data_IF_121814220716
#
_entry.id   IF_121814220716
#
_cell.length_a   1.000
_cell.length_b   1.000
_cell.length_c   1.000
_cell.angle_alpha   90.00
_cell.angle_beta   90.00
_cell.angle_gamma   90.00
#
_symmetry.space_group_name_H-M   'P 1'
#
loop_
_entity.id
_entity.type
_entity.pdbx_description
1 polymer ?
#
# COMPACT_ATOMS: atom_id res chain seq x y z
N UNK A 1 13.09 16.55 -8.00
CA UNK A 1 13.54 18.20 -8.01
C UNK A 1 13.79 18.58 -6.91
N UNK A 2 15.42 19.21 -6.95
CA UNK A 2 16.40 19.08 -5.52
C UNK A 2 16.10 21.06 -5.78
N UNK A 3 15.04 21.48 -4.35
CA UNK A 3 15.04 22.75 -3.75
C UNK A 3 16.22 23.09 -3.04
N UNK A 4 17.23 24.21 -3.20
CA UNK A 4 17.76 24.40 -2.37
C UNK A 4 17.60 26.32 -1.32
N UNK A 5 17.78 26.04 -0.21
CA UNK A 5 16.72 27.29 0.33
C UNK A 5 18.54 28.20 0.63
N UNK A 6 18.05 29.31 -0.28
CA UNK A 6 18.96 30.39 0.07
C UNK A 6 19.65 31.14 1.23
N UNK A 7 18.77 30.78 2.16
CA UNK A 7 18.90 31.30 3.52
C UNK A 7 20.16 30.41 4.11
N UNK A 8 19.98 28.86 4.39
CA UNK A 8 20.66 28.45 5.17
C UNK A 8 21.18 26.74 4.26
N UNK A 9 21.44 27.04 2.90
CA UNK A 9 21.95 26.11 2.01
C UNK A 9 21.17 25.16 2.03
N UNK A 10 19.55 24.41 2.80
CA UNK A 10 19.58 22.91 3.07
C UNK A 10 18.94 22.65 1.78
N UNK A 11 19.04 21.46 1.53
CA UNK A 11 18.63 21.22 0.44
C UNK A 11 17.26 19.96 0.79
N UNK A 12 16.13 20.52 0.24
CA UNK A 12 15.02 19.57 -0.15
C UNK A 12 14.67 18.91 -1.37
N UNK A 13 14.47 17.51 -1.30
CA UNK A 13 14.20 16.62 -2.34
C UNK A 13 13.26 16.03 -2.01
N UNK A 14 11.91 16.25 -3.66
CA UNK A 14 11.00 15.77 -3.42
C UNK A 14 10.96 14.21 -3.94
N UNK A 15 10.67 12.99 -3.59
CA UNK A 15 10.95 11.46 -3.38
C UNK A 15 9.56 10.90 -3.99
N UNK A 16 9.39 10.08 -5.19
CA UNK A 16 8.46 10.17 -5.86
C UNK A 16 8.62 8.47 -5.49
N UNK A 17 7.52 7.81 -4.99
CA UNK A 17 7.21 6.89 -4.18
C UNK A 17 6.28 6.16 -5.06
N UNK A 18 6.34 5.02 -5.68
CA UNK A 18 5.22 3.86 -6.74
C UNK A 18 4.81 2.85 -5.73
N UNK A 19 3.64 2.73 -5.67
CA UNK A 19 2.91 1.77 -5.50
C UNK A 19 2.93 0.72 -6.30
N UNK A 20 4.12 -0.32 -5.97
CA UNK A 20 4.42 -1.55 -6.67
C UNK A 20 3.91 -3.04 -6.15
N UNK A 21 4.82 -3.98 -6.96
CA UNK A 21 4.23 -5.10 -6.28
C UNK A 21 4.43 -6.29 -5.23
N UNK A 22 5.67 -5.41 -4.79
CA UNK A 22 6.14 -5.75 -3.84
C UNK A 22 5.48 -5.38 -2.41
N UNK A 23 4.95 -3.93 -2.80
CA UNK A 23 4.12 -3.26 -1.61
C UNK A 23 2.38 -4.00 -1.81
N UNK A 24 2.16 -4.19 -2.83
CA UNK A 24 0.58 -5.46 -3.15
C UNK A 24 1.12 -6.51 -2.53
N UNK A 25 2.26 -7.46 -2.48
CA UNK A 25 2.86 -8.31 -1.99
C UNK A 25 2.50 -8.03 -0.75
N UNK A 26 3.22 -7.44 0.33
CA UNK A 26 2.86 -7.08 1.45
C UNK A 26 1.43 -6.66 1.84
N UNK A 27 1.15 -6.21 1.55
CA UNK A 27 -0.68 -5.79 2.02
C UNK A 27 -1.17 -6.94 2.09
N UNK A 28 -0.92 -7.88 1.01
CA UNK A 28 -1.41 -8.67 0.75
C UNK A 28 -1.57 -9.87 2.15
N UNK A 29 -0.29 -10.02 2.15
CA UNK A 29 0.12 -10.78 3.33
C UNK A 29 -0.40 -10.32 4.82
N UNK A 30 -0.59 -8.89 5.09
CA UNK A 30 -1.43 -8.46 6.30
C UNK A 30 -3.34 -8.73 6.27
N UNK A 31 -2.81 -8.41 4.91
CA UNK A 31 -4.58 -8.83 4.96
C UNK A 31 -5.05 -10.32 5.34
N UNK A 32 -4.24 -11.04 5.01
CA UNK A 32 -4.56 -12.36 5.27
C UNK A 32 -4.77 -12.76 6.52
N UNK A 33 -3.73 -12.03 7.67
CA UNK A 33 -3.31 -12.16 8.79
C UNK A 33 -4.61 -11.50 9.38
N UNK A 34 -5.12 -10.04 9.38
CA UNK A 34 -5.81 -9.41 10.10
C UNK A 34 -5.58 -8.80 11.34
N UNK A 35 -4.66 -8.98 11.47
CA UNK A 35 -3.74 -8.66 12.82
C UNK A 35 -2.66 -8.66 13.12
N UNK A 36 -2.18 -7.67 14.07
CA UNK A 36 -0.44 -7.04 13.82
C UNK A 36 0.21 -8.24 13.78
N UNK A 37 0.90 -8.22 13.12
CA UNK A 37 2.53 -9.21 12.41
C UNK A 37 4.14 -8.52 11.85
N UNK A 38 4.62 -9.30 13.08
CA UNK A 38 5.96 -9.02 12.60
C UNK A 38 6.25 -9.33 11.26
N UNK A 39 6.91 -8.46 10.63
CA UNK A 39 7.18 -8.66 9.11
C UNK A 39 8.42 -9.74 9.19
N UNK A 40 8.99 -10.16 9.60
CA UNK A 40 9.79 -11.57 9.32
C UNK A 40 9.02 -12.73 9.79
N UNK A 41 7.63 -12.80 10.10
CA UNK A 41 6.55 -13.89 10.25
C UNK A 41 5.58 -13.64 8.73
N UNK A 42 5.73 -12.84 8.27
CA UNK A 42 5.45 -12.49 6.98
C UNK A 42 5.50 -13.64 5.58
N UNK A 43 6.73 -14.32 5.99
CA UNK A 43 7.55 -15.32 5.08
C UNK A 43 8.31 -13.93 3.73
N UNK A 44 7.91 -13.19 3.73
CA UNK A 44 8.89 -12.00 2.66
C UNK A 44 10.47 -11.87 2.43
N UNK A 45 10.92 -11.98 1.66
CA UNK A 45 12.13 -11.43 1.17
C UNK A 45 12.81 -9.95 1.99
N UNK A 46 14.21 -10.09 2.23
CA UNK A 46 14.22 -8.86 2.67
C UNK A 46 14.00 -7.92 1.61
N UNK A 47 14.27 -7.51 0.55
CA UNK A 47 13.65 -6.69 -0.20
C UNK A 47 12.29 -5.65 0.02
N UNK A 48 11.10 -7.17 0.05
CA UNK A 48 10.03 -7.11 0.56
C UNK A 48 10.12 -6.24 1.64
N UNK A 49 10.56 -6.55 2.46
CA UNK A 49 10.56 -6.27 4.00
C UNK A 49 10.95 -4.77 3.88
N UNK A 50 12.06 -4.18 3.73
CA UNK A 50 12.47 -2.74 3.95
C UNK A 50 11.46 -1.90 2.98
N UNK A 51 10.60 -2.16 2.56
CA UNK A 51 9.42 -1.68 1.67
C UNK A 51 8.54 -1.23 2.21
N UNK A 52 8.12 -1.98 3.49
CA UNK A 52 7.01 -1.71 4.39
C UNK A 52 6.11 -0.67 5.49
N UNK A 53 7.53 0.29 5.18
CA UNK A 53 7.12 1.50 6.13
C UNK A 53 6.59 2.62 4.75
N UNK A 54 6.56 2.32 3.02
CA UNK A 54 6.00 3.16 2.22
C UNK A 54 4.70 2.59 2.16
N UNK A 55 4.12 1.84 2.54
CA UNK A 55 2.68 1.24 2.74
C UNK A 55 1.75 2.41 3.53
N UNK A 56 2.57 3.37 4.44
CA UNK A 56 1.82 4.33 4.99
C UNK A 56 1.64 5.48 4.26
N UNK A 57 2.38 6.02 3.46
CA UNK A 57 2.33 7.39 2.52
C UNK A 57 0.78 6.97 1.51
N UNK A 58 0.24 5.74 1.75
CA UNK A 58 -0.73 5.43 1.09
C UNK A 58 -2.41 5.52 2.54
N UNK A 59 -1.79 5.55 3.70
CA UNK A 59 -2.52 5.02 5.11
C UNK A 59 -3.04 3.90 4.96
N UNK A 60 -2.42 2.28 4.09
CA UNK A 60 -2.83 1.01 3.87
C UNK A 60 -2.08 -0.03 4.78
N UNK A 61 -1.27 0.77 5.59
CA UNK A 61 -0.97 0.18 6.62
C UNK A 61 -0.11 0.88 7.84
N UNK A 62 -0.28 0.76 9.36
CA UNK A 62 0.24 1.23 9.96
C UNK A 62 1.12 0.35 11.12
N UNK A 63 2.43 1.35 12.11
CA UNK A 63 3.09 0.65 12.88
C UNK A 63 2.16 0.81 14.03
N UNK A 64 2.70 -0.65 14.72
CA UNK A 64 1.52 -0.71 16.36
C UNK A 64 2.95 -0.11 17.44
N UNK A 65 2.45 0.10 18.05
CA UNK A 65 2.89 0.88 19.76
C UNK A 65 2.28 -0.14 20.98
N UNK A 66 2.94 -0.68 21.88
CA UNK A 66 2.38 -1.71 22.71
C UNK A 66 1.81 -0.28 23.98
N UNK A 67 1.27 -0.89 25.17
CA UNK A 67 0.46 -0.53 25.65
C UNK A 67 1.21 0.81 26.88
N UNK A 68 2.55 0.75 26.42
CA UNK A 68 3.10 1.81 26.98
C UNK A 68 3.38 3.29 25.91
N UNK A 69 2.98 2.73 25.01
CA UNK A 69 3.10 4.45 23.79
C UNK A 69 4.28 3.78 23.06
N UNK A 70 5.05 2.90 22.97
CA UNK A 70 6.27 2.28 22.47
C UNK A 70 6.43 1.81 21.07
N UNK A 71 6.90 2.02 20.26
CA UNK A 71 7.06 1.70 18.74
C UNK A 71 7.43 0.36 18.86
N UNK A 72 6.59 -0.88 18.73
CA UNK A 72 6.80 -2.28 18.29
C UNK A 72 7.79 -2.54 16.56
N UNK A 73 8.85 -2.57 17.37
CA UNK A 73 9.83 -2.28 15.74
C UNK A 73 9.36 -3.68 14.71
N UNK A 74 9.19 -3.32 13.16
CA UNK A 74 8.98 -4.66 12.25
C UNK A 74 7.58 -4.96 13.01
N UNK A 75 6.82 -4.36 13.73
CA UNK A 75 5.50 -4.92 13.55
C UNK A 75 4.32 -4.08 12.96
N UNK A 76 3.61 -4.54 11.64
CA UNK A 76 2.85 -3.84 11.00
C UNK A 76 1.50 -4.20 11.04
N UNK A 77 0.11 -3.45 11.13
CA UNK A 77 -1.02 -3.91 11.13
C UNK A 77 -1.82 -3.31 9.83
N UNK A 78 -2.63 -4.17 8.90
CA UNK A 78 -3.26 -3.41 7.83
C UNK A 78 -4.49 -2.52 8.26
N UNK A 79 -4.70 -1.32 8.04
CA UNK A 79 -5.44 -0.23 8.04
C UNK A 79 -7.05 -0.62 7.13
N UNK A 80 -8.71 0.01 7.67
CA UNK A 80 -9.68 -0.48 7.06
C UNK A 80 -9.69 0.29 5.48
N UNK A 81 -8.57 1.19 5.22
CA UNK A 81 -8.31 1.47 3.85
C UNK A 81 -7.54 0.67 3.11
N UNK A 82 -6.54 -0.40 4.11
CA UNK A 82 -5.79 -1.33 3.35
C UNK A 82 -6.45 -2.01 2.90
N UNK A 83 -7.94 -2.78 3.76
CA UNK A 83 -8.26 -3.25 3.91
C UNK A 83 -9.39 -3.38 2.14
N UNK A 84 -10.04 -2.44 2.47
CA UNK A 84 -10.96 -1.46 1.13
C UNK A 84 -10.57 -1.65 0.19
N UNK A 85 -8.85 -1.07 -0.07
CA UNK A 85 -8.19 -1.43 -1.06
C UNK A 85 -8.08 -2.63 -1.79
N UNK A 86 -7.53 -3.72 -0.74
CA UNK A 86 -7.37 -5.43 -1.22
C UNK A 86 -8.54 -5.73 -1.21
N UNK A 87 -9.68 -5.53 -1.04
CA UNK A 87 -11.16 -5.92 -1.39
C UNK A 87 -11.42 -5.36 -2.37
N UNK A 88 -11.16 -4.64 -3.73
CA UNK A 88 -11.47 -3.74 -5.05
C UNK A 88 -12.18 -2.38 -4.53
N UNK A 89 -12.52 -2.02 -3.27
CA UNK A 89 -13.39 -1.44 -2.63
C UNK A 89 -13.36 0.09 -3.04
N UNK A 90 -11.54 0.07 -3.57
CA UNK A 90 -11.69 1.54 -3.54
C UNK A 90 -10.15 2.02 -4.24
N UNK A 91 -9.90 2.71 -4.97
CA UNK A 91 -8.48 2.88 -5.63
C UNK A 91 -7.59 3.59 -4.53
N UNK A 92 -6.34 3.98 -4.95
CA UNK A 92 -5.35 4.74 -4.82
C UNK A 92 -4.94 5.85 -5.89
N UNK A 93 -4.05 6.57 -5.83
CA UNK A 93 -3.13 7.01 -6.52
C UNK A 93 -2.04 6.40 -7.12
N UNK A 94 -1.01 6.09 -8.00
CA UNK A 94 -0.12 5.04 -8.23
C UNK A 94 0.86 5.64 -7.85
N UNK A 95 1.23 7.11 -7.37
CA UNK A 95 2.71 7.85 -7.02
C UNK A 95 1.84 8.52 -5.87
N UNK A 96 3.28 8.75 -4.69
CA UNK A 96 2.87 9.29 -3.92
C UNK A 96 4.30 10.28 -3.71
N UNK A 97 4.22 11.97 -3.87
CA UNK A 97 5.02 12.84 -3.57
C UNK A 97 5.81 13.06 -2.06
N UNK A 98 6.75 12.55 -1.50
CA UNK A 98 7.48 13.32 -0.22
C UNK A 98 8.35 13.99 -0.35
N UNK A 99 8.57 15.26 0.96
CA UNK A 99 9.41 15.67 0.82
C UNK A 99 9.70 16.10 2.60
N UNK A 100 11.29 15.84 2.58
CA UNK A 100 11.47 16.11 4.12
C UNK A 100 10.71 15.22 4.90
N UNK A 101 10.30 14.00 4.72
CA UNK A 101 9.67 13.07 5.65
C UNK A 101 8.05 13.23 6.08
N UNK A 102 7.94 14.17 4.81
CA UNK A 102 6.10 14.66 5.23
C UNK A 102 5.73 14.71 3.47
N UNK A 103 4.02 14.42 3.66
CA UNK A 103 2.98 14.01 2.27
C UNK A 103 3.16 15.63 2.34
N UNK A 104 3.29 15.23 0.82
CA UNK A 104 3.32 16.57 -0.39
C UNK A 104 1.75 16.43 -1.13
N UNK A 105 1.29 15.42 -2.21
CA UNK A 105 0.68 15.29 -3.18
C UNK A 105 0.62 13.88 -3.44
N UNK A 106 -0.27 13.59 -3.85
CA UNK A 106 -0.52 12.11 -4.78
C UNK A 106 -0.56 12.33 -6.14
N UNK A 107 0.31 11.83 -6.61
CA UNK A 107 0.48 11.91 -8.30
C UNK A 107 0.48 10.70 -9.21
N UNK A 108 -0.50 10.98 -10.54
CA UNK A 108 -0.77 9.76 -11.32
C UNK A 108 -2.01 9.60 -11.25
N UNK A 109 -2.38 7.85 -12.13
CA UNK A 109 -3.21 7.49 -12.20
C UNK A 109 -3.95 6.88 -11.25
N UNK A 110 -5.34 6.40 -10.62
CA UNK A 110 -5.67 5.81 -9.54
C UNK A 110 -5.48 4.81 -10.27
N UNK A 111 -5.24 3.22 -9.12
CA UNK A 111 -4.87 1.79 -9.35
C UNK A 111 -5.95 1.22 -8.90
N UNK A 112 -6.58 0.17 -8.57
CA UNK A 112 -7.03 -0.88 -8.57
C UNK A 112 -5.64 -1.56 -7.54
N UNK A 113 -6.13 -2.61 -6.57
CA UNK A 113 -5.45 -3.53 -6.43
C UNK A 113 -4.59 -4.57 -7.17
N UNK A 114 -5.47 -5.00 -8.03
CA UNK A 114 -5.52 -5.77 -9.46
C UNK A 114 -4.09 -5.72 -10.04
N UNK A 115 -4.51 -4.32 -10.26
CA UNK A 115 -3.73 -3.82 -11.68
C UNK A 115 -2.22 -3.18 -11.21
N UNK A 116 -1.62 -3.88 -10.00
CA UNK A 116 -0.61 -4.00 -9.48
C UNK A 116 -0.44 -5.22 -9.13
N UNK A 117 -0.71 -6.04 -8.67
CA UNK A 117 -0.84 -7.73 -7.97
C UNK A 117 -0.79 -8.71 -9.14
N UNK A 118 -0.98 -8.84 -10.19
CA UNK A 118 -0.88 -9.57 -11.33
C UNK A 118 0.09 -10.89 -11.04
N UNK A 119 -0.27 -12.01 -10.85
CA UNK A 119 0.37 -12.33 -10.10
C UNK A 119 -0.45 -13.31 -9.17
N UNK A 120 -1.33 -12.29 -8.39
CA UNK A 120 -1.91 -13.10 -7.16
C UNK A 120 -3.41 -12.98 -7.90
N UNK A 121 -4.03 -14.05 -7.68
CA UNK A 121 -5.85 -14.36 -7.21
C UNK A 121 -6.26 -14.65 -6.46
N UNK A 122 -6.98 -14.40 -5.80
CA UNK A 122 -8.00 -14.42 -4.70
C UNK A 122 -8.72 -15.42 -5.14
N UNK A 123 -9.56 -16.26 -4.44
CA UNK A 123 -10.72 -17.37 -4.82
C UNK A 123 -11.93 -16.61 -4.55
N UNK A 124 -12.18 -15.43 -4.47
CA UNK A 124 -13.49 -14.44 -4.19
C UNK A 124 -12.90 -14.08 -5.87
N UNK A 125 -12.24 -13.82 -6.47
CA UNK A 125 -11.70 -12.84 -7.88
C UNK A 125 -12.98 -13.55 -8.98
N UNK A 126 -13.28 -15.31 -8.35
CA UNK A 126 -14.09 -16.24 -9.78
C UNK A 126 -15.65 -15.64 -9.39
N UNK A 127 -16.06 -15.38 -8.05
CA UNK A 127 -17.42 -14.54 -7.59
C UNK A 127 -17.89 -13.30 -8.62
N UNK A 128 -17.22 -12.53 -8.55
CA UNK A 128 -17.12 -11.47 -8.96
C UNK A 128 -16.89 -11.09 -10.69
N UNK A 129 -16.20 -12.35 -11.06
CA UNK A 129 -16.14 -11.83 -12.19
C UNK A 129 -17.46 -13.34 -13.24
N UNK A 130 -17.35 -13.40 -12.37
CA UNK A 130 -18.93 -14.60 -13.44
C UNK A 130 -20.59 -13.57 -13.50
N UNK A 131 -20.78 -12.36 -12.15
CA UNK A 131 -21.66 -11.57 -12.35
C UNK A 131 -21.38 -10.59 -13.27
N UNK A 132 -20.29 -10.22 -13.40
CA UNK A 132 -20.27 -9.03 -14.37
C UNK A 132 -20.20 -9.60 -15.95
N UNK A 133 -19.74 -10.74 -16.16
CA UNK A 133 -19.72 -11.78 -17.21
C UNK A 133 -21.06 -11.70 -17.73
N UNK A 134 -22.07 -12.30 -16.85
CA UNK A 134 -23.32 -12.40 -16.79
C UNK A 134 -24.40 -11.09 -17.54
N UNK A 135 -24.70 -10.37 -16.98
CA UNK A 135 -25.00 -8.85 -17.36
C UNK A 135 -24.88 -8.70 -18.74
N UNK A 136 -23.23 -8.87 -19.06
CA UNK A 136 -23.34 -8.68 -20.80
C UNK A 136 -24.27 -9.54 -21.63
N UNK A 137 -24.20 -10.33 -21.38
CA UNK A 137 -25.09 -11.55 -22.38
C UNK A 137 -26.72 -11.74 -22.45
N UNK A 138 -27.54 -10.53 -21.26
CA UNK A 138 -28.69 -10.73 -21.21
C UNK A 138 -29.36 -9.87 -21.66
N UNK A 139 -28.74 -8.80 -22.08
CA UNK A 139 -29.15 -7.85 -23.10
C UNK A 139 -28.94 -7.84 -24.29
N UNK A 140 -29.63 -8.81 -25.16
CA UNK A 140 -29.40 -8.75 -26.48
C UNK A 140 -30.83 -9.30 -26.70
#
# INVERSE_FOLDING_TARGET
>A
MIKICEHCGHKSVEYRFSFNNGLATFLSQLYKYRRPCKTDDLGLTYAQRTNSQKLRYWGLAKSVYDDYGKLKRGVWQITQRGIDFVEHRIKIHKYVIMMNNKFVRYEGEEVFFNDVSEGYKYRRDYEKQSEIQYDMWETK
#
